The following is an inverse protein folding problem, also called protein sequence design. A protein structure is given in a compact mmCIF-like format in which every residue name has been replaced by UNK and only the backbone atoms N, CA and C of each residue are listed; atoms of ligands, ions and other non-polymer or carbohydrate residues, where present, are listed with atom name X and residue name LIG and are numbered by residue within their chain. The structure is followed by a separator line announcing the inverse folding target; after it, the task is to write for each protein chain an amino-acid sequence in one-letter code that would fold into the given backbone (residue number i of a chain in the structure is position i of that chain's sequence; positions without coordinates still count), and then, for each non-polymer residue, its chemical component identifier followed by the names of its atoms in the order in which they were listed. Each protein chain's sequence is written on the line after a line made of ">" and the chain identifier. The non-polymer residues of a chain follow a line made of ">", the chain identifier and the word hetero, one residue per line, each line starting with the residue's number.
data_IF_076047109334
#
_entry.id   IF_076047109334
#
_cell.length_a   1.000
_cell.length_b   1.000
_cell.length_c   1.000
_cell.angle_alpha   90.00
_cell.angle_beta   90.00
_cell.angle_gamma   90.00
#
_symmetry.space_group_name_H-M   'P 1'
#
loop_
_entity.id
_entity.type
_entity.pdbx_description
1 polymer ?
#
# COMPACT_ATOMS: atom_id res chain seq x y z
N UNK A 1 48.94 7.37 8.74
CA UNK A 1 47.64 7.87 9.25
C UNK A 1 47.41 5.92 9.54
N UNK A 2 46.99 5.18 9.00
CA UNK A 2 46.71 3.82 9.21
C UNK A 2 47.83 3.07 9.99
N UNK A 3 48.84 3.61 9.69
CA UNK A 3 50.20 3.32 11.11
C UNK A 3 50.04 3.61 12.38
N UNK A 4 49.20 4.79 12.52
CA UNK A 4 49.37 5.53 13.77
C UNK A 4 48.82 4.51 14.76
N UNK A 5 49.24 4.41 15.97
CA UNK A 5 48.96 3.52 17.33
C UNK A 5 47.33 3.36 17.59
N UNK A 6 46.78 4.74 17.41
CA UNK A 6 45.23 4.96 17.59
C UNK A 6 44.54 4.42 16.73
N UNK A 7 44.97 4.45 15.62
CA UNK A 7 44.16 3.94 13.98
C UNK A 7 44.20 2.14 14.61
N UNK A 8 45.33 1.89 14.63
CA UNK A 8 45.65 0.29 14.82
C UNK A 8 44.70 -0.36 16.13
N UNK A 9 44.57 0.42 16.96
CA UNK A 9 44.08 0.29 18.00
C UNK A 9 43.03 0.13 17.91
N UNK A 10 41.91 1.13 17.28
CA UNK A 10 40.64 1.19 17.06
C UNK A 10 40.07 -0.37 16.00
N UNK A 11 40.93 -0.26 14.83
CA UNK A 11 41.02 -1.32 13.75
C UNK A 11 40.98 -2.50 14.67
N UNK A 12 41.50 -2.88 15.60
CA UNK A 12 41.71 -3.69 16.40
C UNK A 12 40.24 -4.46 17.84
N UNK A 13 40.21 -3.24 17.99
CA UNK A 13 38.74 -3.18 18.60
C UNK A 13 37.59 -3.52 18.18
N UNK A 14 37.56 -2.49 16.84
CA UNK A 14 36.55 -3.34 15.86
C UNK A 14 36.49 -4.58 15.16
N UNK A 15 37.39 -5.16 15.10
CA UNK A 15 37.74 -6.75 14.56
C UNK A 15 37.37 -7.53 15.98
N UNK A 16 37.79 -7.10 17.16
CA UNK A 16 37.08 -8.01 18.21
C UNK A 16 35.94 -7.95 18.36
N UNK A 17 35.45 -6.74 18.42
CA UNK A 17 33.73 -6.36 18.85
C UNK A 17 32.47 -7.12 17.80
N UNK A 18 33.10 -7.40 16.27
CA UNK A 18 32.83 -7.70 15.21
C UNK A 18 32.78 -9.25 15.40
N UNK A 19 33.56 -9.84 15.90
CA UNK A 19 34.06 -11.47 16.27
C UNK A 19 32.69 -11.36 17.41
N UNK A 20 32.82 -10.66 18.68
CA UNK A 20 31.97 -10.88 19.46
C UNK A 20 30.44 -11.14 18.97
N UNK A 21 30.17 -10.11 18.23
CA UNK A 21 28.77 -10.30 17.70
C UNK A 21 28.68 -11.37 16.74
N UNK A 22 29.16 -11.81 16.20
CA UNK A 22 29.00 -12.75 15.10
C UNK A 22 29.55 -14.21 16.02
N UNK A 23 29.50 -14.48 16.90
CA UNK A 23 29.52 -15.46 18.46
C UNK A 23 28.19 -15.06 19.02
N UNK A 24 27.69 -14.12 19.17
CA UNK A 24 26.50 -13.92 20.01
C UNK A 24 25.50 -14.03 18.89
N UNK A 25 25.61 -14.12 17.78
CA UNK A 25 24.80 -14.42 16.54
C UNK A 25 25.04 -15.81 15.65
N UNK A 26 25.71 -16.31 15.85
CA UNK A 26 25.65 -17.85 15.93
C UNK A 26 25.05 -18.96 16.65
N UNK A 27 24.34 -17.88 17.76
CA UNK A 27 23.59 -18.61 18.89
C UNK A 27 21.80 -18.36 18.80
N UNK A 28 21.70 -17.99 17.38
CA UNK A 28 20.42 -17.45 17.10
C UNK A 28 19.84 -18.64 16.57
N UNK A 29 18.42 -18.15 15.75
CA UNK A 29 17.50 -19.79 15.83
C UNK A 29 17.89 -19.92 14.18
N UNK A 30 18.14 -21.28 13.70
CA UNK A 30 19.09 -21.33 12.49
C UNK A 30 17.90 -21.62 11.29
N UNK A 31 17.40 -20.32 11.12
CA UNK A 31 16.08 -20.05 10.09
C UNK A 31 16.43 -20.42 8.51
N UNK A 32 18.24 -20.49 8.45
CA UNK A 32 18.34 -21.32 6.94
C UNK A 32 18.13 -22.91 7.33
N UNK A 33 17.77 -23.50 8.41
CA UNK A 33 17.78 -24.74 8.33
C UNK A 33 16.26 -25.12 7.84
N UNK A 34 15.52 -26.24 7.32
CA UNK A 34 15.11 -26.98 6.73
C UNK A 34 14.24 -27.62 8.15
N UNK A 35 14.73 -27.96 8.73
CA UNK A 35 14.03 -28.27 10.24
C UNK A 35 12.97 -26.74 10.51
N UNK A 36 13.79 -25.68 10.73
CA UNK A 36 12.67 -24.29 10.91
C UNK A 36 11.77 -24.47 10.54
N UNK A 37 10.15 -24.71 11.05
CA UNK A 37 9.00 -24.47 10.24
C UNK A 37 7.93 -23.97 11.57
N UNK A 38 8.35 -23.07 12.04
CA UNK A 38 7.85 -22.21 13.26
C UNK A 38 6.75 -20.63 12.22
N UNK A 39 7.40 -19.51 12.25
CA UNK A 39 7.23 -18.25 11.98
C UNK A 39 7.76 -18.43 10.57
N UNK A 40 6.99 -16.96 10.15
CA UNK A 40 7.56 -16.87 8.92
C UNK A 40 8.97 -15.92 8.63
N UNK A 41 9.76 -16.68 8.75
CA UNK A 41 11.21 -16.74 8.91
C UNK A 41 12.35 -17.76 7.88
N UNK A 42 12.99 -17.75 7.18
CA UNK A 42 13.87 -19.00 6.44
C UNK A 42 14.48 -17.88 5.83
N UNK A 43 15.52 -18.91 5.21
CA UNK A 43 16.70 -18.07 4.21
C UNK A 43 16.41 -17.12 3.50
N UNK A 44 16.89 -16.12 3.13
CA UNK A 44 16.31 -14.64 2.29
C UNK A 44 16.64 -15.31 1.03
N UNK A 45 16.39 -14.16 0.09
CA UNK A 45 17.10 -14.36 -1.53
C UNK A 45 18.51 -14.08 -1.71
N UNK A 46 19.64 -14.70 -1.93
CA UNK A 46 20.62 -13.91 -1.91
C UNK A 46 21.03 -12.80 -2.62
N UNK A 47 20.34 -12.82 -3.72
CA UNK A 47 20.21 -11.25 -4.74
C UNK A 47 19.71 -10.62 -4.10
N UNK A 48 18.49 -10.74 -3.28
CA UNK A 48 17.88 -9.45 -2.22
C UNK A 48 19.18 -8.81 -1.20
N UNK A 49 19.57 -9.90 -0.38
CA UNK A 49 20.76 -9.75 0.76
C UNK A 49 21.94 -8.80 -0.24
N UNK A 50 22.59 -9.40 -1.17
CA UNK A 50 23.87 -8.42 -2.01
C UNK A 50 23.46 -7.23 -2.41
N UNK A 51 21.87 -7.05 -3.23
CA UNK A 51 21.31 -5.40 -3.44
C UNK A 51 21.28 -4.49 -2.15
N UNK A 52 20.84 -5.31 -1.20
CA UNK A 52 21.07 -4.35 0.26
C UNK A 52 22.09 -3.69 0.63
N UNK A 53 23.12 -4.87 0.69
CA UNK A 53 24.80 -4.62 1.23
C UNK A 53 25.36 -3.85 0.03
N UNK A 54 25.05 -3.83 -1.35
CA UNK A 54 25.59 -2.98 -2.29
C UNK A 54 24.89 -1.84 -1.57
N UNK A 55 24.02 -1.33 -2.06
CA UNK A 55 23.39 0.13 -1.35
C UNK A 55 23.80 0.79 -0.50
N UNK A 56 23.51 -0.49 1.40
CA UNK A 56 24.24 0.47 2.12
C UNK A 56 25.59 0.83 2.38
N UNK A 57 26.24 0.87 1.50
CA UNK A 57 27.66 1.61 0.82
C UNK A 57 27.24 3.29 0.66
N UNK A 58 26.26 2.96 -0.22
CA UNK A 58 26.34 4.34 -0.39
C UNK A 58 25.07 5.35 0.46
N UNK A 59 23.88 4.57 1.55
CA UNK A 59 23.20 4.75 2.34
C UNK A 59 22.62 6.20 2.03
N UNK A 60 22.01 5.83 0.85
CA UNK A 60 20.80 6.99 0.20
C UNK A 60 19.37 7.19 1.43
N UNK A 61 19.09 7.82 0.93
CA UNK A 61 17.65 8.37 1.68
C UNK A 61 16.98 8.41 0.87
N UNK A 62 15.67 7.77 0.62
CA UNK A 62 14.84 7.39 -0.17
C UNK A 62 13.68 8.59 0.05
N UNK A 63 13.59 9.36 1.28
CA UNK A 63 12.49 10.53 1.79
C UNK A 63 12.66 11.47 0.76
N UNK A 64 13.92 11.72 0.37
CA UNK A 64 13.96 13.04 -0.71
C UNK A 64 14.92 12.68 -1.91
N UNK A 65 14.54 12.69 -3.12
CA UNK A 65 14.91 12.73 -4.61
C UNK A 65 16.29 13.53 -4.61
N UNK A 66 17.03 14.23 -3.84
CA UNK A 66 17.96 14.24 -3.70
C UNK A 66 18.86 13.73 -2.48
N UNK A 67 18.83 13.17 -2.06
CA UNK A 67 19.36 12.01 -0.77
C UNK A 67 19.39 11.18 -1.22
N UNK A 68 18.27 10.63 -1.98
CA UNK A 68 17.79 9.15 -2.71
C UNK A 68 18.35 8.95 -4.39
N UNK A 69 18.99 9.67 -4.81
CA UNK A 69 18.91 9.75 -6.53
C UNK A 69 19.31 8.82 -7.29
N UNK A 70 19.32 7.91 -6.84
CA UNK A 70 19.29 6.52 -7.46
C UNK A 70 18.41 5.28 -7.22
N UNK A 71 18.53 5.31 -5.37
CA UNK A 71 17.78 4.45 -4.68
C UNK A 71 16.01 4.70 -4.74
N UNK A 72 15.85 5.87 -4.76
CA UNK A 72 14.45 6.38 -5.02
C UNK A 72 13.53 5.77 -6.41
N UNK A 73 15.03 5.65 -7.38
CA UNK A 73 13.79 5.01 -8.76
C UNK A 73 13.97 3.57 -8.63
N UNK A 74 14.69 3.05 -8.13
CA UNK A 74 14.92 1.52 -7.24
C UNK A 74 13.34 1.53 -6.47
N UNK A 75 12.87 2.15 -6.02
CA UNK A 75 11.37 1.88 -4.84
C UNK A 75 10.48 1.92 -5.88
N UNK A 76 10.47 3.32 -6.50
CA UNK A 76 9.39 3.50 -7.99
C UNK A 76 8.94 2.34 -8.78
N UNK A 77 10.45 1.50 -9.30
CA UNK A 77 10.35 0.59 -9.98
C UNK A 77 9.45 -0.89 -9.54
N UNK A 78 9.89 -0.80 -7.80
CA UNK A 78 9.03 -1.92 -7.10
C UNK A 78 7.94 -1.79 -7.00
N UNK A 79 7.35 -0.78 -6.66
CA UNK A 79 6.50 -0.24 -6.54
C UNK A 79 5.55 -0.34 -7.63
N UNK A 80 6.23 -0.51 -8.75
CA UNK A 80 5.52 -0.40 -10.54
C UNK A 80 5.38 -2.52 -10.56
N UNK A 81 6.65 -2.52 -9.78
CA UNK A 81 6.28 -4.46 -10.16
C UNK A 81 5.44 -4.97 -9.34
N UNK A 82 5.22 -4.32 -7.59
CA UNK A 82 3.93 -4.93 -7.50
C UNK A 82 2.91 -4.51 -7.61
N UNK A 83 2.53 -3.53 -8.32
CA UNK A 83 1.04 -3.02 -8.69
C UNK A 83 0.83 -3.99 -10.22
N UNK A 84 2.10 -4.42 -11.06
CA UNK A 84 1.91 -5.43 -12.29
C UNK A 84 1.63 -6.79 -11.84
N UNK A 85 2.55 -6.79 -10.61
CA UNK A 85 2.23 -8.19 -9.69
C UNK A 85 1.04 -8.64 -9.36
N UNK A 86 0.08 -7.40 -9.40
CA UNK A 86 -1.48 -7.76 -8.81
C UNK A 86 -2.57 -7.70 -9.57
N UNK A 87 -1.93 -7.31 -11.13
CA UNK A 87 -2.95 -6.94 -11.87
C UNK A 87 -3.87 -5.25 -11.76
N UNK A 88 -2.85 -4.29 -11.03
CA UNK A 88 -3.41 -2.98 -11.24
C UNK A 88 -2.87 -2.64 -12.11
N UNK A 89 -3.42 -1.73 -13.14
CA UNK A 89 -3.31 -0.84 -13.98
C UNK A 89 -1.82 0.11 -13.70
N UNK A 90 -0.61 0.21 -14.43
CA UNK A 90 0.64 0.51 -13.58
C UNK A 90 0.62 1.89 -14.29
N UNK A 91 -0.33 2.37 -14.57
CA UNK A 91 -0.34 4.07 -15.30
C UNK A 91 -1.25 4.60 -14.63
N UNK A 92 -2.37 3.76 -13.74
CA UNK A 92 -3.07 4.29 -12.78
C UNK A 92 -2.43 4.48 -11.16
N UNK A 93 -1.79 3.19 -11.10
CA UNK A 93 -1.82 2.59 -9.53
C UNK A 93 -0.22 3.26 -9.47
N UNK A 94 -0.30 3.19 -8.12
CA UNK A 94 0.89 2.98 -7.73
C UNK A 94 1.77 2.17 -6.37
N UNK A 95 2.46 2.11 -6.17
CA UNK A 95 2.96 1.10 -5.02
C UNK A 95 4.36 2.39 -4.26
N UNK A 96 4.31 1.88 -2.80
CA UNK A 96 5.81 2.52 -2.28
C UNK A 96 6.56 1.38 -1.36
N UNK A 97 7.47 1.42 -0.91
CA UNK A 97 8.37 0.52 0.47
C UNK A 97 7.78 1.27 1.79
N UNK A 98 7.21 0.63 2.43
CA UNK A 98 7.60 1.04 4.08
C UNK A 98 8.19 -0.07 4.67
N UNK A 99 8.10 0.31 6.15
CA UNK A 99 9.03 -0.57 7.09
C UNK A 99 8.78 -1.52 7.43
N UNK A 100 7.46 -2.20 6.96
CA UNK A 100 6.41 -3.21 7.48
C UNK A 100 5.06 -3.35 6.74
N UNK A 101 4.08 -4.22 6.67
CA UNK A 101 3.13 -4.47 6.32
C UNK A 101 1.98 -3.72 7.56
N UNK A 102 2.56 -3.70 8.72
CA UNK A 102 2.01 -2.83 10.12
C UNK A 102 1.59 -1.13 9.29
N UNK A 103 2.56 -0.86 8.93
CA UNK A 103 2.65 0.97 7.98
C UNK A 103 2.07 0.70 7.15
N UNK A 104 2.34 0.29 6.12
CA UNK A 104 1.18 0.18 5.23
C UNK A 104 -0.20 -0.06 5.51
N UNK A 105 -0.61 -0.93 6.35
CA UNK A 105 -2.28 -0.95 6.98
C UNK A 105 -2.60 0.48 7.88
N UNK A 106 -1.23 0.88 8.70
CA UNK A 106 -2.01 2.33 9.56
C UNK A 106 -2.12 3.34 7.91
N UNK A 107 -1.91 3.26 7.30
CA UNK A 107 -1.47 4.17 6.04
C UNK A 107 -2.94 4.06 4.80
N UNK A 108 -3.12 2.40 5.13
CA UNK A 108 -4.40 2.17 4.14
C UNK A 108 -5.55 2.62 4.81
N UNK A 109 -5.74 2.56 5.94
CA UNK A 109 -6.62 3.03 7.03
C UNK A 109 -6.49 4.42 7.00
N UNK A 110 -5.08 5.27 7.09
CA UNK A 110 -5.06 6.73 6.97
C UNK A 110 -5.98 7.32 5.84
N UNK A 111 -5.86 6.98 4.61
CA UNK A 111 -6.25 7.32 3.41
C UNK A 111 -7.79 6.98 3.07
N UNK A 112 -7.95 6.10 3.70
CA UNK A 112 -9.53 5.63 3.67
C UNK A 112 -10.03 6.32 4.33
N UNK A 113 -9.81 6.90 5.55
CA UNK A 113 -10.55 7.29 6.42
C UNK A 113 -10.43 8.94 5.71
N UNK A 114 -9.26 10.16 5.40
CA UNK A 114 -9.23 10.91 4.77
C UNK A 114 -10.18 10.83 2.98
N UNK A 115 -10.05 9.94 2.63
CA UNK A 115 -11.37 9.79 1.17
C UNK A 115 -12.62 10.01 1.96
N UNK A 116 -13.17 9.00 2.66
CA UNK A 116 -14.48 9.19 3.35
C UNK A 116 -15.02 10.42 3.77
N UNK A 117 -14.07 10.92 4.20
CA UNK A 117 -14.65 12.47 4.65
C UNK A 117 -14.55 13.61 3.96
N UNK A 118 -13.56 13.93 2.75
CA UNK A 118 -13.20 14.28 1.82
C UNK A 118 -14.59 15.14 1.31
N UNK A 119 -15.58 14.48 0.36
CA UNK A 119 -16.90 15.73 0.29
C UNK A 119 -17.86 16.08 0.87
N UNK A 120 -17.69 15.75 2.59
CA UNK A 120 -18.21 16.78 3.24
C UNK A 120 -17.62 18.35 3.42
N UNK A 121 -16.19 17.99 3.93
CA UNK A 121 -15.13 19.03 3.59
C UNK A 121 -15.63 19.81 2.44
N UNK A 122 -15.55 19.39 0.94
CA UNK A 122 -15.63 20.11 -0.05
C UNK A 122 -16.73 20.65 -0.30
N UNK A 123 -17.58 20.22 0.30
CA UNK A 123 -19.15 20.14 0.55
C UNK A 123 -19.28 21.63 1.04
N UNK A 124 -18.82 21.28 2.15
CA UNK A 124 -18.75 22.83 2.94
C UNK A 124 -18.00 23.87 2.30
N UNK A 125 -16.51 23.76 1.89
CA UNK A 125 -16.12 24.79 1.42
C UNK A 125 -16.55 25.24 -0.01
N UNK A 126 -17.10 24.52 -0.69
CA UNK A 126 -18.12 25.10 -2.11
C UNK A 126 -19.11 26.12 -1.84
N UNK A 127 -19.86 25.45 -0.38
CA UNK A 127 -20.82 26.96 -0.26
C UNK A 127 -20.27 28.07 0.52
N UNK A 128 -19.26 27.79 1.56
CA UNK A 128 -18.58 29.25 1.55
C UNK A 128 -17.66 30.18 1.52
N UNK A 129 -17.05 29.51 0.32
CA UNK A 129 -15.82 30.14 -0.43
C UNK A 129 -15.90 30.55 -1.53
N UNK A 130 -15.77 31.91 -1.64
CA UNK A 130 -16.50 32.87 -3.11
C UNK A 130 -15.20 31.88 -4.32
N UNK A 131 -14.18 31.83 -3.74
CA UNK A 131 -13.29 30.85 -4.53
C UNK A 131 -14.08 29.41 -5.20
N UNK A 132 -14.51 29.42 -4.69
CA UNK A 132 -15.10 27.90 -4.80
C UNK A 132 -16.56 27.75 -5.81
N UNK A 133 -17.02 28.88 -5.96
CA UNK A 133 -18.64 29.55 -6.31
C UNK A 133 -19.09 29.03 -7.69
N UNK A 134 -17.79 28.54 -8.38
CA UNK A 134 -17.70 27.98 -9.75
C UNK A 134 -18.47 26.36 -9.97
N UNK A 135 -18.25 25.68 -8.55
CA UNK A 135 -18.25 24.00 -8.41
C UNK A 135 -19.20 24.09 -7.29
N UNK A 136 -20.15 25.14 -7.41
CA UNK A 136 -21.93 25.07 -6.50
C UNK A 136 -22.75 24.08 -7.92
N UNK A 137 -22.57 24.22 -9.16
CA UNK A 137 -22.87 23.18 -10.37
C UNK A 137 -22.28 21.60 -10.01
N UNK A 138 -21.30 21.60 -9.98
CA UNK A 138 -20.95 19.89 -9.36
C UNK A 138 -21.49 19.26 -9.24
N UNK A 139 -21.72 18.11 -9.96
CA UNK A 139 -22.82 17.02 -10.15
C UNK A 139 -21.98 15.74 -9.67
N UNK A 140 -22.23 14.87 -9.00
CA UNK A 140 -22.10 13.21 -8.35
C UNK A 140 -23.09 12.97 -8.63
N UNK A 141 -22.56 11.41 -9.46
CA UNK A 141 -23.52 10.23 -9.35
C UNK A 141 -23.59 9.37 -8.36
N UNK A 142 -25.28 9.37 -7.93
CA UNK A 142 -25.81 8.50 -7.26
C UNK A 142 -26.23 7.18 -7.29
N UNK A 143 -25.82 6.31 -7.46
CA UNK A 143 -26.43 4.85 -7.50
C UNK A 143 -27.61 4.10 -7.01
N UNK A 144 -28.13 4.34 -6.19
CA UNK A 144 -29.04 4.31 -5.68
C UNK A 144 -30.05 5.06 -6.03
N UNK A 145 -29.94 6.36 -6.44
CA UNK A 145 -30.85 7.41 -6.90
C UNK A 145 -31.16 6.84 -8.32
N UNK A 146 -29.67 6.56 -9.23
CA UNK A 146 -29.50 6.25 -10.34
C UNK A 146 -29.69 7.44 -11.03
N UNK A 147 -29.57 8.53 -10.35
CA UNK A 147 -29.12 10.51 -11.19
C UNK A 147 -27.77 10.76 -10.42
N UNK A 148 -27.77 12.35 -11.44
CA UNK A 148 -26.36 13.04 -11.50
C UNK A 148 -27.30 13.87 -10.05
N UNK A 149 -26.52 14.54 -8.89
CA UNK A 149 -27.06 15.39 -8.04
C UNK A 149 -26.15 16.10 -7.87
N UNK A 150 -26.46 17.56 -7.85
CA UNK A 150 -25.24 18.77 -7.33
C UNK A 150 -25.27 18.51 -5.67
N UNK A 151 -22.90 18.37 -5.81
CA UNK A 151 -22.80 18.22 -4.40
C UNK A 151 -23.10 18.94 -3.28
N UNK A 152 -23.65 20.01 -3.61
CA UNK A 152 -24.20 20.93 -2.73
C UNK A 152 -25.65 20.62 -2.07
N UNK A 153 -26.57 19.75 -2.91
CA UNK A 153 -27.79 19.09 -2.85
C UNK A 153 -27.54 17.99 -2.62
N UNK A 154 -26.64 17.21 -2.05
CA UNK A 154 -26.55 16.18 -1.33
C UNK A 154 -26.63 15.68 0.10
N UNK A 155 -27.23 15.12 0.75
CA UNK A 155 -27.40 15.01 1.89
C UNK A 155 -25.92 14.29 2.98
N UNK A 156 -25.60 14.91 4.13
CA UNK A 156 -24.44 13.91 4.52
C UNK A 156 -24.08 12.57 4.45
N UNK A 157 -25.58 11.99 4.38
CA UNK A 157 -25.49 10.22 3.93
C UNK A 157 -25.02 10.04 2.69
N UNK A 158 -25.37 11.16 1.65
CA UNK A 158 -25.14 10.37 0.61
C UNK A 158 -23.38 10.83 0.44
N UNK A 159 -23.14 12.08 0.69
CA UNK A 159 -21.77 12.56 0.37
C UNK A 159 -20.56 11.29 1.24
N UNK A 160 -20.85 10.82 2.12
CA UNK A 160 -20.44 9.54 3.27
C UNK A 160 -20.14 8.59 2.40
N UNK A 161 -20.90 8.22 1.21
CA UNK A 161 -21.23 6.93 0.66
C UNK A 161 -21.20 7.18 -1.21
N UNK A 162 -20.44 8.33 -0.94
CA UNK A 162 -19.79 8.52 -3.08
C UNK A 162 -18.89 7.30 -3.06
N UNK A 163 -18.91 7.13 -4.31
CA UNK A 163 -17.98 6.33 -5.20
C UNK A 163 -16.50 6.61 -5.01
N UNK A 164 -15.66 5.65 -4.49
CA UNK A 164 -14.34 6.46 -4.60
C UNK A 164 -13.25 7.02 -5.85
N UNK A 165 -13.83 6.50 -6.65
CA UNK A 165 -13.35 6.72 -8.08
C UNK A 165 -14.13 8.31 -8.54
N UNK A 166 -15.12 8.96 -7.80
CA UNK A 166 -15.97 9.68 -8.12
C UNK A 166 -15.08 10.96 -7.20
N UNK A 167 -14.47 10.41 -5.49
CA UNK A 167 -13.73 11.33 -4.58
C UNK A 167 -12.94 11.76 -5.09
N UNK A 168 -11.76 11.03 -5.33
CA UNK A 168 -10.64 11.11 -6.17
C UNK A 168 -10.19 11.87 -7.23
N UNK A 169 -11.09 11.78 -8.28
CA UNK A 169 -11.24 12.65 -8.92
C UNK A 169 -11.60 14.15 -8.59
N UNK A 170 -12.60 14.55 -7.57
CA UNK A 170 -13.08 15.59 -7.13
C UNK A 170 -11.86 16.97 -7.11
N UNK A 171 -10.79 16.81 -6.77
CA UNK A 171 -9.88 17.82 -6.34
C UNK A 171 -9.55 18.79 -8.38
N UNK A 172 -9.04 17.78 -8.61
CA UNK A 172 -8.96 18.28 -10.04
C UNK A 172 -10.17 18.62 -10.81
N UNK A 173 -11.31 18.04 -10.49
CA UNK A 173 -12.46 18.59 -11.35
C UNK A 173 -12.76 20.24 -10.57
N UNK A 174 -12.78 20.39 -9.35
CA UNK A 174 -12.70 21.33 -8.49
C UNK A 174 -12.38 22.89 -9.22
N UNK A 175 -10.81 22.13 -9.23
CA UNK A 175 -9.47 23.04 -9.52
C UNK A 175 -10.40 23.40 -10.97
N UNK A 176 -10.35 23.02 -12.05
CA UNK A 176 -10.77 23.36 -13.21
C UNK A 176 -11.94 24.05 -13.20
N UNK A 177 -12.48 23.27 -12.72
CA UNK A 177 -14.18 24.44 -12.94
C UNK A 177 -13.91 25.88 -12.42
N UNK A 178 -12.94 25.98 -11.07
CA UNK A 178 -12.80 27.13 -10.57
C UNK A 178 -11.46 27.89 -10.70
N UNK A 179 -10.90 27.27 -12.46
CA UNK A 179 -9.56 28.20 -12.91
C UNK A 179 -8.67 28.53 -11.72
N UNK A 180 -8.22 27.34 -10.71
CA UNK A 180 -7.43 27.66 -9.25
C UNK A 180 -6.53 26.61 -9.39
N UNK A 181 -5.10 26.65 -8.73
CA UNK A 181 -4.15 25.92 -9.10
C UNK A 181 -5.19 24.36 -7.78
N UNK A 182 -4.37 23.37 -7.84
CA UNK A 182 -4.29 22.52 -6.84
C UNK A 182 -3.55 23.07 -5.70
N UNK A 183 -2.49 23.80 -5.30
CA UNK A 183 -2.51 24.51 -4.40
C UNK A 183 -3.33 25.26 -3.47
N UNK A 184 -4.13 26.21 -4.17
CA UNK A 184 -4.90 27.06 -3.72
C UNK A 184 -6.31 26.31 -2.99
N UNK A 185 -6.59 25.25 -3.89
CA UNK A 185 -7.35 24.22 -3.30
C UNK A 185 -7.39 23.45 -1.79
N UNK A 186 -5.75 23.12 -2.31
CA UNK A 186 -5.27 22.81 -0.53
C UNK A 186 -5.83 23.48 0.42
N UNK A 187 -4.88 24.59 -0.13
CA UNK A 187 -4.92 25.69 0.91
C UNK A 187 -6.77 25.80 1.21
N UNK A 188 -7.36 26.06 1.16
CA UNK A 188 -8.86 26.29 1.23
C UNK A 188 -9.30 24.96 1.81
N UNK A 189 -8.56 23.88 1.52
CA UNK A 189 -9.81 22.66 2.69
C UNK A 189 -8.98 22.21 3.39
N UNK A 190 -7.79 22.80 3.90
CA UNK A 190 -7.29 22.96 5.17
C UNK A 190 -7.66 23.33 6.44
N UNK A 191 -8.82 24.42 5.81
CA UNK A 191 -9.74 24.89 7.22
C UNK A 191 -10.97 24.24 7.31
N UNK A 192 -11.47 23.00 6.27
CA UNK A 192 -12.43 22.34 6.28
C UNK A 192 -12.05 20.36 6.51
N UNK A 193 -10.62 20.01 6.79
CA UNK A 193 -10.14 19.15 7.13
C UNK A 193 -9.86 18.43 8.35
N UNK A 194 -10.36 19.09 9.22
CA UNK A 194 -9.87 19.05 10.77
C UNK A 194 -10.43 18.42 12.28
N UNK A 195 -12.09 17.45 11.70
CA UNK A 195 -12.57 17.06 13.19
C UNK A 195 -13.59 15.96 12.79
N UNK A 196 -12.83 15.17 12.01
CA UNK A 196 -13.41 13.61 11.99
C UNK A 196 -12.87 12.39 12.81
N UNK A 197 -12.98 12.00 14.31
CA UNK A 197 -12.31 11.43 14.94
C UNK A 197 -12.93 9.88 15.02
N UNK A 198 -14.11 9.89 14.65
CA UNK A 198 -14.88 8.21 14.88
C UNK A 198 -14.96 7.91 13.36
N UNK A 199 -14.34 6.74 13.92
CA UNK A 199 -13.78 5.43 12.18
C UNK A 199 -14.49 4.21 12.61
N UNK A 200 -15.69 3.57 12.08
CA UNK A 200 -16.16 2.38 12.44
C UNK A 200 -15.22 1.76 11.17
N UNK A 201 -14.35 1.16 11.44
CA UNK A 201 -13.31 -0.18 10.79
C UNK A 201 -13.66 -1.49 11.03
N UNK A 202 -14.31 -2.44 10.05
CA UNK A 202 -14.83 -3.58 9.64
C UNK A 202 -13.78 -4.52 9.15
N UNK A 203 -13.36 -5.68 9.80
CA UNK A 203 -13.00 -6.99 9.13
C UNK A 203 -13.77 -7.69 8.73
N UNK A 204 -13.53 -8.39 7.72
CA UNK A 204 -14.47 -9.61 7.13
C UNK A 204 -15.01 -10.23 8.34
N UNK A 205 -16.08 -10.90 8.23
CA UNK A 205 -16.12 -11.92 9.34
C UNK A 205 -17.35 -12.92 8.47
N UNK A 206 -18.02 -13.76 9.06
CA UNK A 206 -19.58 -14.53 8.91
C UNK A 206 -20.36 -14.00 8.97
N UNK A 207 -20.71 -12.68 9.53
CA UNK A 207 -21.18 -11.79 9.61
C UNK A 207 -21.49 -10.57 9.07
N UNK A 208 -20.75 -10.18 8.38
CA UNK A 208 -20.70 -8.87 7.51
C UNK A 208 -21.29 -8.50 6.95
N UNK A 209 -22.40 -9.11 6.32
CA UNK A 209 -23.54 -8.85 5.39
C UNK A 209 -24.68 -8.42 7.06
N UNK A 210 -25.04 -9.04 7.75
CA UNK A 210 -25.68 -8.42 8.29
C UNK A 210 -25.08 -7.48 9.72
N UNK A 211 -23.94 -6.59 9.89
CA UNK A 211 -22.87 -6.12 10.09
C UNK A 211 -23.49 -4.69 9.28
N UNK A 212 -22.96 -4.70 7.83
CA UNK A 212 -23.55 -3.75 7.01
C UNK A 212 -24.71 -3.57 6.61
N UNK A 213 -25.91 -3.92 7.19
CA UNK A 213 -27.14 -4.26 7.07
C UNK A 213 -27.41 -3.03 8.26
N UNK A 214 -26.77 -3.69 9.14
CA UNK A 214 -27.36 -2.71 10.61
C UNK A 214 -26.51 -1.34 10.74
N UNK A 215 -25.42 -1.42 9.64
CA UNK A 215 -24.63 -0.14 9.46
C UNK A 215 -25.73 0.90 8.43
N UNK A 216 -26.31 0.52 7.54
CA UNK A 216 -27.08 1.07 6.59
C UNK A 216 -28.26 1.35 7.74
N UNK A 217 -29.25 1.10 8.25
CA UNK A 217 -30.52 1.21 8.93
C UNK A 217 -30.44 2.17 9.90
N UNK A 218 -28.75 2.24 10.39
CA UNK A 218 -28.31 3.27 11.80
C UNK A 218 -28.07 4.73 11.28
N UNK A 219 -27.84 5.01 9.99
CA UNK A 219 -27.14 5.48 9.35
C UNK A 219 -25.51 5.56 9.45
N UNK A 220 -24.73 4.63 10.18
CA UNK A 220 -23.49 4.76 10.14
C UNK A 220 -22.65 4.22 9.19
N UNK A 221 -21.60 5.57 8.46
CA UNK A 221 -20.61 5.47 7.70
C UNK A 221 -19.59 4.09 7.69
N UNK A 222 -19.17 3.48 7.01
CA UNK A 222 -18.27 2.78 6.16
C UNK A 222 -17.18 3.01 6.14
N UNK A 223 -16.11 3.01 6.59
CA UNK A 223 -14.60 3.97 6.02
C UNK A 223 -14.35 2.53 5.32
N UNK A 224 -13.86 1.17 5.92
CA UNK A 224 -13.12 0.26 4.68
C UNK A 224 -13.66 -0.72 5.47
N UNK A 225 -13.55 -2.26 4.33
CA UNK A 225 -13.87 -3.26 4.65
C UNK A 225 -12.46 -3.91 4.48
N UNK A 226 -11.86 -4.32 5.60
CA UNK A 226 -10.60 -5.25 4.83
C UNK A 226 -11.00 -6.77 5.05
N UNK A 227 -10.46 -7.28 3.69
CA UNK A 227 -10.05 -8.83 3.45
C UNK A 227 -8.48 -9.39 3.97
N UNK A 228 -8.55 -10.39 4.47
CA UNK A 228 -7.45 -10.49 4.75
C UNK A 228 -6.85 -11.75 3.67
N UNK A 229 -5.87 -11.50 2.76
CA UNK A 229 -5.42 -12.50 2.10
C UNK A 229 -4.08 -13.20 2.74
N UNK A 230 -4.36 -14.36 3.29
CA UNK A 230 -3.40 -14.78 4.33
C UNK A 230 -2.94 -14.64 5.64
N UNK A 231 -4.32 -15.04 6.24
CA UNK A 231 -4.07 -15.21 7.92
C UNK A 231 -3.08 -15.11 8.35
N UNK A 232 -2.33 -14.56 9.49
CA UNK A 232 -0.95 -15.09 9.95
C UNK A 232 -1.17 -16.61 10.23
N UNK A 233 -2.03 -17.20 11.47
CA UNK A 233 -1.84 -18.56 11.87
C UNK A 233 -2.42 -19.49 11.07
N UNK A 234 -3.27 -19.70 9.97
CA UNK A 234 -3.82 -20.74 9.09
C UNK A 234 -3.43 -20.43 7.54
N UNK A 235 -2.80 -19.63 7.18
CA UNK A 235 -2.63 -18.97 5.69
C UNK A 235 -3.77 -18.75 4.97
N UNK A 236 -5.22 -18.84 6.02
CA UNK A 236 -6.23 -18.84 5.41
C UNK A 236 -6.71 -17.22 4.17
N UNK A 237 -7.89 -17.92 3.36
CA UNK A 237 -7.64 -16.67 2.62
C UNK A 237 -9.25 -15.88 2.32
N UNK A 238 -9.53 -14.89 2.53
CA UNK A 238 -11.03 -14.23 2.66
C UNK A 238 -11.64 -14.35 1.32
N UNK A 239 -13.15 -14.63 1.60
CA UNK A 239 -13.93 -14.58 0.43
C UNK A 239 -13.88 -13.45 -0.03
N UNK A 240 -12.61 -12.78 -0.77
CA UNK A 240 -12.75 -11.26 -1.49
C UNK A 240 -13.85 -11.31 -2.70
N UNK A 241 -13.98 -12.26 -3.55
CA UNK A 241 -15.04 -11.88 -4.25
C UNK A 241 -16.38 -11.66 -3.76
N UNK A 242 -16.73 -12.32 -2.83
CA UNK A 242 -18.24 -12.03 -1.79
C UNK A 242 -18.35 -10.64 -1.36
N UNK A 243 -17.37 -10.49 -0.65
CA UNK A 243 -17.08 -8.77 -0.40
C UNK A 243 -17.35 -7.93 -1.80
N UNK A 244 -16.67 -8.37 -2.83
CA UNK A 244 -16.95 -7.55 -3.94
C UNK A 244 -18.06 -6.79 -3.87
N UNK A 245 -19.11 -8.40 -4.54
CA UNK A 245 -20.29 -8.47 -4.89
C UNK A 245 -21.07 -7.96 -3.70
N UNK A 246 -20.95 -7.94 -2.57
CA UNK A 246 -21.89 -7.10 -1.09
C UNK A 246 -21.75 -5.85 -1.45
N UNK A 247 -20.42 -4.87 -1.96
CA UNK A 247 -20.12 -3.86 -1.98
C UNK A 247 -20.80 -2.97 -2.76
N UNK A 248 -21.05 -3.72 -4.00
CA UNK A 248 -21.80 -2.96 -4.91
C UNK A 248 -23.59 -3.20 -5.09
N UNK A 249 -23.93 -4.02 -3.93
CA UNK A 249 -25.09 -4.62 -3.61
C UNK A 249 -25.77 -3.12 -3.00
N UNK A 250 -24.57 -2.88 -1.37
CA UNK A 250 -25.08 -2.36 -1.14
C UNK A 250 -24.87 -0.64 -1.43
N UNK A 251 -24.11 -0.53 -1.98
CA UNK A 251 -23.89 0.63 -2.81
C UNK A 251 -24.89 1.22 -3.99
N UNK A 252 -25.42 0.06 -4.40
CA UNK A 252 -27.02 0.53 -4.70
C UNK A 252 -28.02 1.08 -4.39
N UNK A 253 -27.71 0.39 -2.83
CA UNK A 253 -28.99 0.97 -1.27
C UNK A 253 -28.10 1.93 -0.79
N UNK A 254 -27.33 2.44 -1.06
CA UNK A 254 -26.80 4.05 -0.49
C UNK A 254 -25.82 3.62 0.51
N UNK A 255 -24.96 2.58 0.93
CA UNK A 255 -24.20 2.15 1.53
C UNK A 255 -22.68 2.29 0.57
N UNK A 256 -21.65 2.75 0.86
CA UNK A 256 -20.60 2.38 -0.07
C UNK A 256 -19.29 2.75 0.75
N UNK A 257 -18.39 1.60 0.48
CA UNK A 257 -17.12 1.43 1.52
C UNK A 257 -15.44 1.46 0.38
N UNK A 258 -14.90 1.95 0.83
CA UNK A 258 -13.25 1.15 0.29
C UNK A 258 -12.96 -0.17 1.01
N UNK A 259 -12.47 -1.08 0.04
CA UNK A 259 -12.33 -2.15 0.10
C UNK A 259 -10.54 -2.49 0.02
N UNK A 260 -9.74 -2.27 1.44
CA UNK A 260 -8.37 -2.81 1.59
C UNK A 260 -7.90 -4.43 1.31
N UNK A 261 -7.05 -4.75 0.71
CA UNK A 261 -6.71 -6.49 1.41
C UNK A 261 -5.64 -6.13 2.61
N UNK A 262 -5.82 -6.78 3.47
CA UNK A 262 -4.20 -7.26 4.47
C UNK A 262 -3.50 -8.53 3.40
N UNK A 263 -2.97 -8.37 2.25
CA UNK A 263 -2.33 -9.71 1.63
C UNK A 263 -0.53 -9.58 1.87
N UNK A 264 -0.25 -8.94 3.43
CA UNK A 264 1.20 -9.04 3.77
C UNK A 264 1.54 -10.43 3.67
N UNK A 265 1.10 -11.30 3.33
CA UNK A 265 1.32 -12.96 3.56
C UNK A 265 0.76 -13.17 2.30
N UNK A 266 -0.44 -13.08 1.75
CA UNK A 266 -0.49 -13.88 0.26
C UNK A 266 -0.16 -12.44 -0.96
N UNK A 267 0.15 -11.96 -0.85
CA UNK A 267 0.28 -10.84 -1.69
C UNK A 267 1.24 -11.28 -2.79
N UNK A 268 2.41 -12.27 -2.45
CA UNK A 268 3.44 -12.50 -3.84
C UNK A 268 2.98 -13.77 -4.21
N UNK A 269 1.98 -14.43 -3.58
CA UNK A 269 1.30 -15.51 -4.07
C UNK A 269 0.60 -15.38 -5.52
N UNK A 270 0.10 -14.26 -5.92
CA UNK A 270 -0.22 -13.40 -6.96
C UNK A 270 0.50 -14.07 -8.19
N UNK A 271 1.90 -14.00 -7.65
CA UNK A 271 2.92 -14.41 -8.80
C UNK A 271 2.70 -15.98 -9.52
N UNK A 272 1.97 -17.03 -8.83
CA UNK A 272 1.38 -18.06 -9.35
C UNK A 272 0.14 -17.81 -10.01
N UNK A 273 -0.40 -16.97 -10.39
CA UNK A 273 -1.49 -16.51 -11.51
C UNK A 273 -0.97 -16.16 -12.59
N UNK A 274 0.59 -15.92 -13.07
CA UNK A 274 1.07 -15.90 -13.76
C UNK A 274 1.60 -16.63 -14.93
N UNK A 275 1.68 -16.40 -15.93
CA UNK A 275 1.85 -16.84 -17.07
C UNK A 275 3.70 -17.09 -16.80
N UNK A 276 4.37 -18.18 -16.95
CA UNK A 276 5.86 -17.76 -16.34
C UNK A 276 6.74 -17.96 -17.42
N UNK A 277 7.67 -16.99 -17.55
CA UNK A 277 8.46 -16.35 -18.79
C UNK A 277 8.96 -17.63 -19.49
N UNK A 278 9.17 -18.83 -19.20
CA UNK A 278 9.66 -19.99 -20.14
C UNK A 278 8.51 -20.89 -19.60
N UNK A 279 7.64 -21.65 -20.22
CA UNK A 279 7.26 -23.26 -19.67
C UNK A 279 8.00 -23.77 -18.82
N UNK A 280 7.84 -24.53 -18.12
CA UNK A 280 8.24 -25.65 -17.48
C UNK A 280 8.34 -26.85 -18.06
N UNK A 281 9.68 -27.18 -18.77
CA UNK A 281 9.75 -28.22 -20.08
C UNK A 281 9.36 -29.55 -19.13
N UNK A 282 8.07 -30.00 -19.06
CA UNK A 282 7.55 -31.33 -18.95
C UNK A 282 8.41 -32.45 -19.61
N UNK A 283 9.50 -32.09 -20.67
CA UNK A 283 10.37 -33.52 -21.40
C UNK A 283 11.86 -33.58 -20.53
N UNK A 284 12.33 -32.46 -20.07
CA UNK A 284 13.32 -32.75 -18.74
C UNK A 284 13.64 -33.95 -18.01
N UNK A 285 14.59 -35.02 -18.63
CA UNK A 285 15.30 -35.78 -17.36
C UNK A 285 15.34 -35.25 -16.18
N UNK A 286 14.48 -35.62 -15.09
CA UNK A 286 14.80 -34.90 -13.97
C UNK A 286 15.98 -35.53 -12.81
N UNK A 287 16.71 -34.56 -12.62
CA UNK A 287 17.89 -35.00 -11.40
C UNK A 287 17.37 -36.15 -10.17
N UNK A 288 18.02 -36.63 -10.20
CA UNK A 288 17.86 -37.58 -8.74
C UNK A 288 16.91 -37.01 -7.73
N UNK A 289 17.07 -35.58 -7.67
CA UNK A 289 16.74 -34.56 -6.66
C UNK A 289 15.06 -33.83 -7.08
N UNK A 290 13.92 -34.40 -7.00
CA UNK A 290 12.62 -33.30 -7.58
C UNK A 290 12.25 -32.96 -6.61
N UNK A 291 11.46 -32.07 -6.98
CA UNK A 291 10.67 -30.92 -5.70
C UNK A 291 9.69 -30.75 -6.51
N UNK A 292 8.29 -31.23 -6.52
CA UNK A 292 7.42 -30.95 -7.79
C UNK A 292 6.89 -29.10 -7.46
N UNK A 293 6.46 -28.43 -8.20
CA UNK A 293 5.78 -27.43 -8.03
C UNK A 293 4.01 -27.66 -7.78
N UNK A 294 3.66 -26.66 -6.60
CA UNK A 294 2.12 -27.42 -5.99
C UNK A 294 1.68 -25.81 -6.62
N UNK A 295 0.80 -25.27 -6.98
CA UNK A 295 -0.44 -24.57 -7.90
C UNK A 295 -1.44 -23.95 -6.44
N UNK A 296 -2.35 -23.32 -6.74
CA UNK A 296 -3.46 -22.47 -5.61
C UNK A 296 -4.24 -23.34 -5.97
N UNK A 297 -4.95 -23.19 -4.82
CA UNK A 297 -6.41 -23.67 -4.78
C UNK A 297 -7.35 -23.25 -6.04
N UNK A 298 -8.34 -23.83 -6.25
CA UNK A 298 -9.11 -23.43 -7.26
C UNK A 298 -9.62 -21.84 -6.57
N UNK A 299 -10.19 -22.04 -5.50
CA UNK A 299 -10.49 -21.11 -4.32
C UNK A 299 -9.56 -20.34 -4.29
N UNK A 300 -8.21 -20.31 -3.68
CA UNK A 300 -7.30 -19.32 -3.49
C UNK A 300 -6.94 -18.18 -4.97
N UNK A 301 -7.29 -19.53 -6.37
CA UNK A 301 -6.98 -18.46 -7.79
C UNK A 301 -8.44 -17.46 -7.71
N UNK A 302 -9.47 -18.04 -7.38
CA UNK A 302 -10.20 -16.79 -7.95
C UNK A 302 -10.65 -15.80 -7.00
N UNK A 303 -9.98 -16.14 -5.47
CA UNK A 303 -9.94 -14.67 -4.42
C UNK A 303 -8.56 -14.01 -4.89
N UNK A 304 -7.77 -14.81 -5.05
CA UNK A 304 -6.23 -13.83 -5.79
C UNK A 304 -7.03 -13.04 -7.06
N UNK A 305 -7.42 -13.50 -7.83
CA UNK A 305 -7.97 -13.09 -9.29
C UNK A 305 -9.02 -11.89 -9.23
N UNK A 306 -9.18 -11.75 -7.68
CA UNK A 306 -10.72 -10.13 -7.24
C UNK A 306 -9.91 -9.14 -7.26
N UNK A 307 -8.16 -9.13 -6.91
CA UNK A 307 -7.54 -8.34 -6.57
C UNK A 307 -7.80 -6.89 -6.78
N UNK A 308 -7.84 -6.53 -8.49
CA UNK A 308 -7.92 -5.64 -9.56
C UNK A 308 -9.22 -4.87 -8.64
N UNK A 309 -9.93 -5.14 -7.99
CA UNK A 309 -11.39 -4.68 -8.00
C UNK A 309 -11.31 -3.90 -6.41
N UNK A 310 -9.75 -3.92 -5.71
CA UNK A 310 -9.17 -3.41 -4.21
C UNK A 310 -9.00 -1.95 -4.44
N UNK A 311 -9.44 -1.48 -3.29
CA UNK A 311 -8.71 -0.20 -3.63
C UNK A 311 -7.27 0.26 -2.94
N UNK A 312 -6.66 -0.64 -2.05
CA UNK A 312 -5.51 -0.35 -1.70
C UNK A 312 -5.05 -2.21 -1.45
N UNK A 313 -3.86 -2.14 -1.07
CA UNK A 313 -3.50 -3.79 -0.75
C UNK A 313 -2.07 -3.64 -0.10
N UNK A 314 -2.13 -4.15 0.97
CA UNK A 314 -0.64 -4.68 1.65
C UNK A 314 0.22 -5.48 1.14
N UNK A 315 1.22 -5.55 1.30
CA UNK A 315 2.36 -6.88 0.41
C UNK A 315 3.59 -6.18 1.44
N UNK A 316 4.08 -7.54 1.91
CA UNK A 316 5.42 -8.14 2.72
C UNK A 316 6.66 -8.46 1.58
N UNK A 317 7.06 -7.76 1.09
CA UNK A 317 8.82 -8.20 0.46
C UNK A 317 9.29 -9.30 1.71
N UNK A 318 9.07 -9.12 2.68
CA UNK A 318 9.93 -9.03 3.56
C UNK A 318 9.53 -10.50 4.38
N UNK A 319 8.42 -11.14 3.76
CA UNK A 319 7.43 -12.25 4.00
C UNK A 319 7.41 -12.97 3.16
N UNK A 320 6.82 -13.41 2.25
CA UNK A 320 6.16 -14.42 0.65
C UNK A 320 7.38 -13.84 -0.13
N UNK A 321 8.07 -12.31 -0.18
CA UNK A 321 8.95 -12.54 -1.38
C UNK A 321 10.56 -12.42 -1.30
N UNK A 322 10.45 -13.35 0.34
CA UNK A 322 12.02 -13.78 0.48
C UNK A 322 13.31 -12.66 0.52
N UNK A 323 12.36 -11.44 0.70
CA UNK A 323 13.39 -10.55 0.91
C UNK A 323 14.08 -10.22 2.79
N UNK A 324 15.33 -9.75 2.92
CA UNK A 324 15.30 -9.40 4.05
C UNK A 324 14.47 -8.11 5.03
N UNK A 325 14.38 -7.95 6.11
CA UNK A 325 13.91 -7.07 6.78
C UNK A 325 14.77 -5.75 6.76
N UNK A 326 14.41 -4.65 7.22
CA UNK A 326 12.46 -4.06 6.70
C UNK A 326 12.52 -4.06 5.12
N UNK A 327 10.98 -5.00 5.19
CA UNK A 327 10.44 -4.96 3.71
C UNK A 327 8.99 -5.03 3.74
N UNK A 328 8.34 -3.78 3.74
CA UNK A 328 6.82 -4.17 3.67
C UNK A 328 6.39 -2.83 2.70
N UNK A 329 5.10 -3.19 1.99
CA UNK A 329 5.28 -2.31 0.74
C UNK A 329 3.52 -1.80 0.85
N UNK A 330 3.01 -1.03 0.08
CA UNK A 330 1.50 -0.89 0.35
C UNK A 330 1.34 0.01 -1.25
N UNK A 331 0.45 -1.01 -2.02
CA UNK A 331 -0.15 -0.75 -3.39
C UNK A 331 -1.37 0.01 -3.45
N UNK A 332 -2.29 1.13 -4.06
CA UNK A 332 -2.78 2.15 -4.65
C UNK A 332 -3.27 1.85 -5.66
N UNK A 333 -4.47 0.92 -5.98
CA UNK A 333 -5.17 0.69 -7.27
C UNK A 333 -5.24 2.44 -8.37
N UNK A 334 -5.48 3.23 -7.45
CA UNK A 334 -5.86 4.59 -8.29
C UNK A 334 -4.08 5.96 -7.36
N UNK A 335 -3.06 6.47 -7.94
CA UNK A 335 -2.69 7.04 -6.90
C UNK A 335 -2.77 8.58 -6.65
N UNK A 336 -4.34 8.67 -6.74
CA UNK A 336 -5.09 9.87 -6.22
C UNK A 336 -5.43 9.52 -5.06
N UNK A 337 -5.70 7.89 -4.39
CA UNK A 337 -5.71 7.88 -3.61
C UNK A 337 -5.12 8.18 -2.23
N UNK A 338 -3.25 7.90 -2.88
CA UNK A 338 -2.61 8.61 -2.01
C UNK A 338 -2.56 10.31 -1.94
N UNK A 339 -2.84 10.92 -2.63
CA UNK A 339 -2.71 12.17 -2.55
C UNK A 339 -3.91 12.96 -0.79
N UNK A 340 -4.47 12.15 -0.85
CA UNK A 340 -5.16 12.31 0.13
C UNK A 340 -4.30 12.40 2.16
N UNK A 341 -3.19 11.61 1.75
CA UNK A 341 -2.56 11.58 3.03
C UNK A 341 -1.90 12.67 3.42
N UNK A 342 -1.44 13.72 2.04
CA UNK A 342 -0.49 14.65 2.39
C UNK A 342 -0.53 15.72 3.71
N UNK A 343 -0.06 15.61 4.20
CA UNK A 343 -0.01 16.85 5.06
C UNK A 343 0.87 17.77 4.55
N UNK A 344 0.19 18.95 4.73
CA UNK A 344 1.02 20.17 4.27
C UNK A 344 2.23 20.20 4.75
N UNK A 345 3.37 20.41 3.76
CA UNK A 345 4.27 20.94 3.60
C UNK A 345 5.09 20.37 1.96
N UNK A 346 4.99 21.36 1.32
CA UNK A 346 5.75 21.21 0.20
C UNK A 346 7.17 22.14 0.26
N UNK A 347 8.18 21.31 1.51
CA UNK A 347 9.63 21.57 1.03
C UNK A 347 9.91 21.54 -0.28
N UNK A 348 10.30 22.72 -0.88
CA UNK A 348 11.41 22.69 -1.78
C UNK A 348 12.17 22.40 -2.31
N UNK A 349 12.33 20.89 -2.77
CA UNK A 349 13.57 20.40 -2.80
C UNK A 349 14.22 20.85 -4.34
N UNK A 350 15.31 20.92 -4.97
CA UNK A 350 15.81 21.15 -5.72
C UNK A 350 15.84 20.15 -7.07
N UNK A 351 15.62 18.92 -6.64
CA UNK A 351 15.80 17.53 -7.33
C UNK A 351 14.85 16.61 -7.03
N UNK A 352 13.85 16.71 -8.84
CA UNK A 352 13.17 15.35 -8.58
C UNK A 352 11.94 15.70 -8.54
N UNK A 353 10.81 14.73 -9.42
CA UNK A 353 9.46 15.33 -9.61
C UNK A 353 8.59 14.46 -8.49
N UNK A 354 9.01 13.85 -7.52
CA UNK A 354 8.33 12.88 -6.48
C UNK A 354 9.27 12.60 -5.54
N UNK A 355 8.67 13.56 -4.52
CA UNK A 355 9.65 12.88 -2.76
C UNK A 355 8.56 11.71 -2.49
N UNK A 356 9.47 10.25 -2.34
CA UNK A 356 8.85 9.33 -1.33
C UNK A 356 8.66 9.61 -0.11
N UNK A 357 9.27 10.53 0.77
CA UNK A 357 8.76 10.91 2.13
C UNK A 357 7.22 11.91 2.16
N UNK A 358 6.81 12.26 0.93
CA UNK A 358 5.56 12.87 0.92
C UNK A 358 4.65 12.02 0.71
N UNK A 359 4.53 10.59 0.20
CA UNK A 359 3.72 9.72 0.23
C UNK A 359 3.19 8.93 1.34
N UNK A 360 3.40 8.93 2.30
CA UNK A 360 3.11 7.97 3.59
C UNK A 360 3.34 8.72 4.87
N UNK A 361 3.53 7.88 5.86
CA UNK A 361 3.75 7.90 7.50
C UNK A 361 5.06 8.12 7.54
N UNK A 362 5.64 7.97 6.56
CA UNK A 362 7.20 7.75 7.18
C UNK A 362 8.03 8.55 6.58
N UNK A 363 9.08 9.03 7.10
CA UNK A 363 9.95 10.18 6.65
C UNK A 363 11.40 9.59 6.21
N UNK A 364 12.26 9.53 6.77
CA UNK A 364 13.35 8.90 6.47
C UNK A 364 14.05 7.32 6.03
N UNK A 365 13.99 6.87 5.10
CA UNK A 365 13.75 5.44 4.40
C UNK A 365 15.05 4.85 3.94
N UNK A 366 15.53 3.79 4.27
CA UNK A 366 16.28 3.34 3.73
C UNK A 366 16.54 2.82 1.74
N UNK A 367 17.31 3.90 1.28
CA UNK A 367 17.43 3.00 -0.57
C UNK A 367 17.96 1.87 -0.34
N UNK A 368 19.04 1.06 0.27
CA UNK A 368 19.31 -0.13 0.12
C UNK A 368 17.92 -1.59 0.65
N UNK A 369 16.68 -1.11 1.23
CA UNK A 369 15.40 -2.09 1.38
C UNK A 369 14.90 -1.74 -0.65
N UNK A 370 15.01 -0.86 -0.53
CA UNK A 370 14.63 -0.69 -2.52
C UNK A 370 15.36 -1.44 -3.42
N UNK A 371 17.27 -1.27 -2.67
CA UNK A 371 17.75 -1.89 -3.70
C UNK A 371 17.54 -3.62 -3.71
N UNK A 372 17.22 -3.92 -2.59
CA UNK A 372 17.47 -5.27 -2.01
C UNK A 372 16.19 -5.89 -2.81
N UNK A 373 15.33 -5.37 -2.81
CA UNK A 373 13.86 -5.90 -3.17
C UNK A 373 13.99 -5.22 -4.53
N UNK A 374 14.62 -4.66 -5.62
CA UNK A 374 14.72 -4.65 -6.50
C UNK A 374 15.68 -6.36 -7.12
N UNK A 375 16.44 -6.23 -6.50
CA UNK A 375 17.33 -7.54 -7.44
C UNK A 375 16.74 -8.81 -7.14
N UNK A 376 15.56 -8.90 -5.95
CA UNK A 376 14.88 -9.99 -5.79
C UNK A 376 13.71 -10.13 -7.10
N UNK A 377 13.00 -8.60 -7.69
CA UNK A 377 12.53 -8.81 -9.21
C UNK A 377 12.81 -9.26 -9.85
N UNK A 378 13.93 -8.88 -9.95
CA UNK A 378 15.11 -9.11 -11.69
C UNK A 378 15.65 -10.51 -11.53
#
# INVERSE_FOLDING_TARGET
>A
MKEAPSYQETIRKMSKEINNMHGELQKSVPFFSSRYKGHVCWDTLMAANLGYMVAIMYNQNNCTAEAGTVTAQFEVGVGRDLCTMIDFDPDKAMGHIVAGGTVANIEAMWAARNVKFYPLGLCDAIRNEEVLAKAKGYKVFLPHRNAYVAITDCTTWELLNLDVDIIVEMPDKVTAMCAISSTDLLGVMANYGEHWFIVAIFVTTLRLRDLLEDKLANKVPVVSVIAILGTTEESAVDPLTDVIELRNEMRMRGLNFMIHADGAWGGYFCTMLRTPPKPVDEDEEHPEWFVPEMHLSTYTTKQLSAIPHLDTITIDPHKSGFCPYPGGAICYRDKRINSFLGITNQVLYYHGALNLGDVGIEGSKPGAAAAGITMAHR
#
